data_IF_720601880510
#
_entry.id   IF_720601880510
#
_cell.length_a   1.000
_cell.length_b   1.000
_cell.length_c   1.000
_cell.angle_alpha   90.00
_cell.angle_beta   90.00
_cell.angle_gamma   90.00
#
_symmetry.space_group_name_H-M   'P 1'
#
loop_
_entity.id
_entity.type
_entity.pdbx_description
1 polymer ?
#
# COMPACT_ATOMS: atom_id res chain seq x y z
N UNK A 1 53.18 -39.62 7.43
CA UNK A 1 53.47 -39.53 9.15
C UNK A 1 53.18 -37.87 9.10
N UNK A 2 51.66 -37.39 9.34
CA UNK A 2 51.32 -37.22 10.55
C UNK A 2 49.84 -37.24 10.96
N UNK A 3 49.38 -38.19 11.71
CA UNK A 3 48.12 -38.15 12.35
C UNK A 3 47.45 -36.76 13.05
N UNK A 4 46.46 -36.75 12.60
CA UNK A 4 45.29 -36.02 13.54
C UNK A 4 44.03 -36.37 13.46
N UNK A 5 43.51 -37.26 14.08
CA UNK A 5 42.36 -37.88 14.22
C UNK A 5 41.79 -36.90 15.64
N UNK A 6 40.71 -36.37 15.59
CA UNK A 6 39.56 -35.93 16.57
C UNK A 6 37.96 -35.85 16.23
N UNK A 7 37.30 -36.32 16.36
CA UNK A 7 35.71 -36.77 16.75
C UNK A 7 35.51 -35.43 17.15
N UNK A 8 34.07 -34.61 16.59
CA UNK A 8 33.33 -33.86 17.03
C UNK A 8 31.96 -34.42 15.92
N UNK A 9 31.12 -35.86 16.23
CA UNK A 9 30.38 -35.56 17.22
C UNK A 9 28.76 -34.74 16.95
N UNK A 10 28.01 -34.91 15.84
CA UNK A 10 26.33 -34.51 16.63
C UNK A 10 25.71 -33.23 17.20
N UNK A 11 25.56 -32.54 16.19
CA UNK A 11 24.26 -31.89 16.19
C UNK A 11 23.26 -31.72 14.64
N UNK A 12 23.01 -33.25 14.45
CA UNK A 12 21.72 -33.07 13.52
C UNK A 12 20.46 -32.34 14.42
N UNK A 13 20.43 -30.80 14.21
CA UNK A 13 19.48 -30.33 14.70
C UNK A 13 17.84 -30.76 13.82
N UNK A 14 17.41 -32.31 14.27
CA UNK A 14 16.42 -32.61 13.75
C UNK A 14 15.45 -31.35 15.08
N UNK A 15 14.70 -30.71 14.14
CA UNK A 15 13.48 -29.89 14.02
C UNK A 15 12.62 -31.06 13.74
N UNK A 16 12.21 -32.37 14.48
CA UNK A 16 11.11 -32.94 14.24
C UNK A 16 9.75 -32.14 15.58
N UNK A 17 9.25 -31.76 14.61
CA UNK A 17 7.50 -31.56 14.92
C UNK A 17 7.59 -31.06 16.47
N UNK A 18 7.70 -29.46 15.72
CA UNK A 18 6.16 -28.69 16.88
C UNK A 18 4.92 -29.33 15.76
N UNK A 19 4.01 -30.08 15.89
CA UNK A 19 2.77 -30.23 16.09
C UNK A 19 2.28 -28.99 15.83
N UNK A 20 2.77 -27.56 15.35
CA UNK A 20 1.56 -26.68 15.73
C UNK A 20 0.10 -27.24 15.40
N UNK A 21 -0.76 -27.00 15.95
CA UNK A 21 -1.81 -27.78 16.07
C UNK A 21 -2.65 -26.84 14.95
N UNK A 22 -3.02 -27.57 13.84
CA UNK A 22 -3.57 -27.18 12.58
C UNK A 22 -4.58 -25.96 12.98
N UNK A 23 -4.83 -25.29 12.77
CA UNK A 23 -5.73 -24.21 13.46
C UNK A 23 -6.82 -24.60 12.61
N UNK A 24 -8.26 -24.64 13.58
CA UNK A 24 -9.41 -25.07 13.25
C UNK A 24 -9.68 -24.00 11.81
N UNK A 25 -10.85 -24.64 11.00
CA UNK A 25 -11.48 -23.61 9.97
C UNK A 25 -11.89 -22.24 10.78
N UNK A 26 -12.48 -21.89 11.73
CA UNK A 26 -12.18 -20.58 12.56
C UNK A 26 -11.23 -19.77 12.52
N UNK A 27 -10.53 -20.75 13.08
CA UNK A 27 -9.26 -19.79 13.42
C UNK A 27 -8.46 -19.12 12.14
N UNK A 28 -8.71 -19.91 11.23
CA UNK A 28 -8.13 -19.54 9.77
C UNK A 28 -9.08 -18.51 9.42
N UNK A 29 -10.21 -18.15 9.20
CA UNK A 29 -11.10 -17.52 9.07
C UNK A 29 -10.87 -16.25 9.32
N UNK A 30 -10.58 -16.52 10.86
CA UNK A 30 -9.79 -15.15 11.90
C UNK A 30 -8.81 -14.43 11.34
N UNK A 31 -7.83 -15.31 10.87
CA UNK A 31 -6.56 -14.91 10.36
C UNK A 31 -6.61 -14.17 9.35
N UNK A 32 -7.37 -14.64 8.03
CA UNK A 32 -7.84 -14.41 6.80
C UNK A 32 -8.56 -13.11 6.90
N UNK A 33 -9.48 -12.22 8.05
CA UNK A 33 -10.34 -11.32 8.22
C UNK A 33 -8.99 -10.28 8.61
N UNK A 34 -7.70 -11.01 9.06
CA UNK A 34 -6.92 -9.97 9.92
C UNK A 34 -5.94 -9.36 8.72
N UNK A 35 -5.53 -10.34 8.22
CA UNK A 35 -4.27 -10.48 7.08
C UNK A 35 -4.57 -10.12 6.01
N UNK A 36 -6.00 -10.34 5.40
CA UNK A 36 -6.16 -9.96 3.98
C UNK A 36 -7.97 -9.08 4.02
N UNK A 37 -8.95 -9.09 3.05
CA UNK A 37 -9.96 -8.70 3.35
C UNK A 37 -10.96 -9.79 3.71
N UNK A 38 -10.74 -10.90 4.55
CA UNK A 38 -11.71 -11.70 4.25
C UNK A 38 -11.37 -13.03 4.01
N UNK A 39 -11.47 -14.49 4.35
CA UNK A 39 -11.47 -15.85 3.77
C UNK A 39 -12.24 -15.73 2.52
N UNK A 40 -12.30 -16.66 1.55
CA UNK A 40 -12.68 -17.36 0.62
C UNK A 40 -12.84 -18.46 0.87
N UNK A 41 -14.18 -19.19 0.75
CA UNK A 41 -14.37 -21.11 1.07
C UNK A 41 -12.83 -21.78 0.54
N UNK A 42 -12.21 -21.25 -0.45
CA UNK A 42 -11.32 -21.99 -1.03
C UNK A 42 -10.18 -21.66 -0.57
N UNK A 43 -9.69 -20.54 -0.05
CA UNK A 43 -9.04 -20.65 1.07
C UNK A 43 -8.92 -21.06 2.06
N UNK A 44 -9.99 -21.19 3.04
CA UNK A 44 -10.17 -21.98 4.28
C UNK A 44 -9.78 -23.38 4.07
N UNK A 45 -10.13 -23.97 3.33
CA UNK A 45 -10.11 -25.39 2.81
C UNK A 45 -8.88 -25.92 2.20
N UNK A 46 -8.27 -24.76 1.39
CA UNK A 46 -6.86 -25.21 1.10
C UNK A 46 -5.32 -24.84 2.22
N UNK A 47 -5.76 -23.89 3.56
CA UNK A 47 -5.10 -23.56 4.12
C UNK A 47 -5.25 -23.85 5.60
N UNK A 48 -6.44 -24.50 5.80
CA UNK A 48 -7.36 -24.74 7.52
C UNK A 48 -6.17 -25.52 7.96
N UNK A 49 -5.25 -26.49 7.59
CA UNK A 49 -4.28 -27.30 8.14
C UNK A 49 -2.65 -26.81 8.18
N UNK A 50 -2.64 -25.68 7.53
CA UNK A 50 -1.42 -25.36 7.62
C UNK A 50 -0.90 -24.10 8.49
N UNK A 51 0.66 -23.90 8.35
CA UNK A 51 1.36 -22.59 9.04
C UNK A 51 0.74 -21.38 8.80
N UNK A 52 0.21 -20.49 9.50
CA UNK A 52 -0.08 -19.21 9.08
C UNK A 52 1.12 -18.01 8.74
N UNK A 53 2.29 -18.62 8.52
CA UNK A 53 3.51 -18.13 8.28
C UNK A 53 3.94 -18.61 6.62
N UNK A 54 3.51 -20.01 6.58
CA UNK A 54 3.37 -20.41 5.31
C UNK A 54 2.35 -19.38 4.50
N UNK A 55 1.52 -19.18 4.92
CA UNK A 55 0.48 -18.30 3.62
C UNK A 55 1.13 -16.77 3.68
N UNK A 56 1.63 -15.99 4.78
CA UNK A 56 2.70 -14.99 4.75
C UNK A 56 3.48 -15.04 3.47
N UNK A 57 4.00 -15.93 3.43
CA UNK A 57 5.68 -15.96 2.61
C UNK A 57 4.78 -16.74 0.72
N UNK A 58 4.16 -17.49 0.82
CA UNK A 58 3.30 -17.55 -0.05
C UNK A 58 2.69 -15.91 -0.98
N UNK A 59 1.92 -15.26 -0.05
CA UNK A 59 1.37 -14.19 -0.35
C UNK A 59 2.37 -12.86 -0.31
N UNK A 60 3.74 -13.10 0.24
CA UNK A 60 4.80 -12.28 -0.09
C UNK A 60 5.53 -11.99 -1.41
N UNK A 61 5.57 -13.29 -2.06
CA UNK A 61 5.98 -14.20 -2.92
C UNK A 61 4.62 -13.70 -4.28
N UNK A 62 3.84 -13.01 -4.22
CA UNK A 62 3.17 -12.67 -5.29
C UNK A 62 3.34 -11.37 -6.07
N UNK A 63 3.17 -11.64 -7.33
CA UNK A 63 3.55 -9.93 -8.15
C UNK A 63 2.16 -9.45 -7.14
N UNK A 64 2.58 -7.78 -7.12
CA UNK A 64 1.61 -7.05 -7.01
C UNK A 64 0.69 -6.70 -7.95
N UNK A 65 -0.47 -6.64 -7.58
CA UNK A 65 -1.25 -5.88 -8.13
C UNK A 65 -1.60 -4.44 -7.66
N UNK A 66 -1.38 -3.85 -8.98
CA UNK A 66 -1.23 -2.51 -9.06
C UNK A 66 -3.14 -1.61 -9.96
N UNK A 67 -3.02 -0.96 -9.50
CA UNK A 67 -3.64 0.81 -9.90
C UNK A 67 -3.59 0.97 -11.26
N UNK A 68 -4.80 1.31 -11.99
CA UNK A 68 -4.72 1.43 -13.21
C UNK A 68 -4.19 2.66 -13.61
N UNK A 69 -3.26 2.63 -14.57
CA UNK A 69 -2.80 4.33 -15.12
C UNK A 69 -4.40 4.80 -16.01
N UNK A 70 -4.27 6.26 -15.08
CA UNK A 70 -5.33 7.10 -15.42
C UNK A 70 -5.16 7.83 -15.93
N UNK A 71 -6.46 8.83 -17.41
CA UNK A 71 -5.96 10.01 -18.07
C UNK A 71 -5.94 11.24 -17.10
N UNK A 72 -4.84 12.06 -17.11
CA UNK A 72 -5.43 13.34 -16.75
C UNK A 72 -6.63 14.12 -17.39
N UNK A 73 -7.11 15.03 -16.96
CA UNK A 73 -8.22 16.17 -16.99
C UNK A 73 -8.04 16.42 -17.86
N UNK A 74 -9.38 16.55 -19.21
CA UNK A 74 -9.27 16.77 -20.44
C UNK A 74 -8.76 18.11 -20.55
N UNK A 75 -8.16 18.96 -21.50
CA UNK A 75 -8.09 20.72 -21.64
C UNK A 75 -9.24 21.02 -22.34
N UNK A 76 -9.91 20.34 -23.08
CA UNK A 76 -11.56 20.53 -23.76
C UNK A 76 -12.32 19.16 -24.01
N UNK A 77 -13.81 19.63 -23.65
CA UNK A 77 -14.90 19.31 -23.61
C UNK A 77 -15.09 17.79 -25.04
N UNK A 78 -14.09 18.11 -25.75
CA UNK A 78 -14.09 17.29 -27.64
C UNK A 78 -13.09 16.11 -26.96
N UNK A 79 -12.50 16.39 -26.43
CA UNK A 79 -11.16 15.54 -26.32
C UNK A 79 -11.32 14.15 -25.39
N UNK A 80 -11.65 14.68 -24.38
CA UNK A 80 -12.29 13.51 -23.28
C UNK A 80 -13.39 12.94 -22.44
N UNK A 81 -14.63 13.73 -23.10
CA UNK A 81 -15.70 13.47 -22.36
C UNK A 81 -16.54 13.88 -24.16
N UNK A 82 -16.77 13.68 -24.79
CA UNK A 82 -17.34 14.46 -26.33
C UNK A 82 -19.31 13.75 -25.76
N UNK A 83 -19.81 15.07 -25.74
CA UNK A 83 -21.12 15.15 -25.54
C UNK A 83 -22.02 15.74 -24.60
N UNK A 84 -23.13 15.77 -24.27
CA UNK A 84 -23.44 17.08 -23.54
C UNK A 84 -24.83 16.69 -22.39
N UNK A 85 -25.13 17.19 -21.33
CA UNK A 85 -26.08 16.36 -20.45
C UNK A 85 -25.46 15.13 -19.60
N UNK A 86 -26.87 14.36 -19.86
CA UNK A 86 -25.93 12.92 -18.95
C UNK A 86 -25.19 12.35 -19.73
N UNK A 87 -24.62 12.04 -20.66
CA UNK A 87 -23.72 11.52 -20.87
C UNK A 87 -22.23 11.97 -20.64
N UNK A 88 -22.22 13.61 -20.77
CA UNK A 88 -21.14 13.99 -20.26
C UNK A 88 -20.70 14.09 -18.75
N UNK A 89 -21.79 14.27 -17.91
CA UNK A 89 -21.74 13.57 -16.40
C UNK A 89 -21.63 12.45 -16.30
N UNK A 90 -22.12 11.44 -16.96
CA UNK A 90 -21.16 10.14 -16.80
C UNK A 90 -19.81 9.68 -16.95
N UNK A 91 -19.51 10.23 -17.78
CA UNK A 91 -18.32 10.33 -18.62
C UNK A 91 -17.17 10.43 -17.71
N UNK A 92 -17.23 12.24 -17.10
CA UNK A 92 -17.12 12.48 -16.31
C UNK A 92 -16.36 11.83 -14.64
N UNK A 93 -17.11 11.18 -14.36
CA UNK A 93 -17.85 10.54 -13.08
C UNK A 93 -16.99 9.49 -13.51
N UNK A 94 -17.12 8.71 -14.19
CA UNK A 94 -16.44 7.45 -14.65
C UNK A 94 -14.83 7.40 -14.75
N UNK A 95 -14.38 8.21 -15.13
CA UNK A 95 -13.02 8.43 -16.19
C UNK A 95 -11.98 9.75 -14.60
N UNK A 96 -12.41 10.76 -14.75
CA UNK A 96 -12.00 12.00 -14.17
C UNK A 96 -12.51 12.32 -12.55
N UNK A 97 -13.12 11.30 -11.80
CA UNK A 97 -13.30 11.47 -10.28
C UNK A 97 -12.18 10.51 -9.90
N UNK A 98 -12.52 10.41 -8.38
CA UNK A 98 -12.55 9.60 -7.59
C UNK A 98 -13.06 8.30 -7.76
N UNK A 99 -14.39 7.96 -8.39
CA UNK A 99 -15.07 6.87 -8.70
C UNK A 99 -14.14 5.61 -9.38
N UNK A 100 -13.53 5.69 -10.77
CA UNK A 100 -12.52 4.46 -10.49
C UNK A 100 -11.99 3.98 -9.94
N UNK A 101 -11.53 4.75 -9.37
CA UNK A 101 -10.11 4.32 -7.69
C UNK A 101 -10.92 3.69 -6.80
N UNK A 102 -12.21 4.14 -6.46
CA UNK A 102 -13.28 3.53 -5.46
C UNK A 102 -13.34 2.24 -6.33
N UNK A 103 -13.84 2.33 -7.07
CA UNK A 103 -14.51 0.60 -7.78
C UNK A 103 -13.00 -0.14 -7.87
N UNK A 104 -11.73 0.05 -8.39
CA UNK A 104 -10.61 -0.47 -8.08
C UNK A 104 -10.40 -0.74 -6.95
N UNK A 105 -10.35 -0.26 -5.98
CA UNK A 105 -9.88 -0.63 -4.64
C UNK A 105 -11.04 -1.95 -4.31
N UNK A 106 -12.17 -1.56 -4.61
CA UNK A 106 -13.23 -2.75 -4.10
C UNK A 106 -12.85 -3.84 -5.02
N UNK A 107 -12.53 -3.85 -6.41
CA UNK A 107 -11.77 -4.62 -7.08
C UNK A 107 -10.77 -5.44 -6.62
N UNK A 108 -10.00 -5.16 -6.21
CA UNK A 108 -8.61 -5.61 -5.58
C UNK A 108 -8.95 -6.19 -4.17
N UNK A 109 -9.64 -5.47 -3.35
CA UNK A 109 -9.66 -5.99 -2.38
C UNK A 109 -10.75 -7.40 -2.27
N UNK A 110 -11.54 -7.50 -3.21
CA UNK A 110 -12.57 -8.75 -2.72
C UNK A 110 -11.74 -9.71 -3.91
N UNK A 111 -10.87 -9.37 -5.35
CA UNK A 111 -10.76 -10.32 -5.94
C UNK A 111 -9.01 -10.28 -6.84
N UNK A 112 -8.05 -9.72 -5.89
CA UNK A 112 -7.02 -9.78 -5.97
C UNK A 112 -6.35 -10.66 -5.17
N UNK A 113 -5.29 -11.98 -5.69
CA UNK A 113 -4.42 -12.63 -5.17
C UNK A 113 -3.51 -12.25 -3.70
N UNK A 114 -2.85 -11.05 -4.23
CA UNK A 114 -1.71 -10.30 -2.98
C UNK A 114 -2.64 -10.20 -2.14
N UNK A 115 -3.78 -10.56 -1.52
CA UNK A 115 -4.76 -10.20 -0.34
C UNK A 115 -3.79 -9.49 0.92
N UNK A 116 -2.70 -9.93 1.24
CA UNK A 116 -1.77 -9.40 2.27
C UNK A 116 -0.99 -8.61 1.78
N UNK A 117 -0.85 -7.95 0.31
CA UNK A 117 -0.09 -6.45 -0.10
C UNK A 117 -1.53 -5.53 -0.01
N UNK A 118 -2.56 -6.06 -0.59
CA UNK A 118 -3.64 -5.02 -0.69
C UNK A 118 -4.16 -4.61 0.67
N UNK A 119 -4.31 -5.34 1.65
CA UNK A 119 -4.44 -5.03 3.08
C UNK A 119 -3.61 -4.37 4.10
N UNK A 120 -2.27 -4.64 3.86
CA UNK A 120 -1.36 -3.24 4.46
C UNK A 120 -0.93 -2.27 3.55
N UNK A 121 -1.05 -2.19 2.17
CA UNK A 121 -1.11 -1.23 1.58
C UNK A 121 -2.50 0.10 1.57
N UNK A 122 -3.65 -1.16 2.41
CA UNK A 122 -4.84 -0.10 2.80
C UNK A 122 -4.18 0.55 4.29
N UNK A 123 -3.63 0.11 5.15
CA UNK A 123 -3.35 0.34 6.46
C UNK A 123 -2.29 1.40 6.38
N UNK A 124 -1.13 1.12 5.34
CA UNK A 124 -0.41 2.38 4.98
C UNK A 124 -0.97 3.56 4.29
N UNK A 125 -2.19 3.65 3.82
CA UNK A 125 -3.12 4.55 3.49
C UNK A 125 -3.76 5.64 4.46
N UNK A 126 -3.88 4.96 5.68
CA UNK A 126 -4.48 5.63 6.88
C UNK A 126 -3.34 6.48 7.55
N UNK A 127 -2.11 5.70 7.78
CA UNK A 127 -1.29 6.22 8.02
C UNK A 127 -0.37 7.62 7.07
N UNK A 128 0.37 7.15 5.89
CA UNK A 128 0.88 7.75 4.45
C UNK A 128 -0.67 8.87 4.07
N UNK A 129 -1.16 9.41 4.82
CA UNK A 129 -2.72 10.16 4.17
C UNK A 129 -2.33 11.00 3.18
N UNK A 130 -3.08 10.60 1.83
CA UNK A 130 -3.65 11.99 1.26
C UNK A 130 -5.04 11.89 0.89
N UNK A 131 -5.69 13.13 0.33
CA UNK A 131 -6.97 12.98 -0.05
C UNK A 131 -7.70 13.39 -1.25
N UNK A 132 -8.64 12.92 -1.67
CA UNK A 132 -8.78 13.19 -2.64
C UNK A 132 -9.91 14.53 -3.03
N UNK A 133 -10.10 14.95 -1.73
CA UNK A 133 -10.71 16.07 -1.43
C UNK A 133 -9.65 17.26 -1.89
N UNK A 134 -8.46 17.10 -1.82
CA UNK A 134 -7.23 18.13 -2.29
C UNK A 134 -6.61 17.88 -3.40
N UNK A 135 -5.86 16.74 -3.67
CA UNK A 135 -5.52 15.63 -5.35
C UNK A 135 -7.17 15.29 -5.52
N UNK A 136 -7.59 16.00 -6.40
CA UNK A 136 -8.81 15.53 -6.97
C UNK A 136 -8.86 14.74 -8.06
N UNK A 137 -7.64 14.60 -8.86
CA UNK A 137 -7.38 13.81 -9.89
C UNK A 137 -7.24 12.44 -9.89
N UNK A 138 -7.63 11.49 -10.41
CA UNK A 138 -7.91 10.17 -10.06
C UNK A 138 -6.44 9.63 -11.15
N UNK A 139 -5.75 10.24 -12.23
CA UNK A 139 -4.52 10.08 -12.64
C UNK A 139 -3.41 10.61 -11.72
N UNK A 140 -3.54 11.69 -11.01
CA UNK A 140 -2.58 12.04 -9.84
C UNK A 140 -2.55 11.18 -8.51
N UNK A 141 -3.81 10.15 -8.44
CA UNK A 141 -3.72 9.97 -6.73
C UNK A 141 -3.52 8.15 -7.62
N UNK A 142 -4.00 7.70 -8.47
CA UNK A 142 -3.18 6.53 -8.84
C UNK A 142 -2.12 5.76 -8.61
N UNK A 143 -0.99 6.89 -9.11
CA UNK A 143 0.49 6.36 -8.33
C UNK A 143 0.97 6.67 -7.19
N UNK A 144 -0.15 7.10 -6.40
CA UNK A 144 0.20 7.36 -5.11
C UNK A 144 -0.27 6.17 -4.63
N UNK A 145 -1.36 5.58 -4.52
CA UNK A 145 -2.02 4.11 -4.19
C UNK A 145 -0.99 3.14 -4.78
N UNK A 146 -0.21 3.09 -5.74
CA UNK A 146 0.79 2.62 -6.51
C UNK A 146 1.76 2.39 -5.56
N UNK A 147 2.44 3.43 -4.72
CA UNK A 147 3.76 3.97 -4.21
C UNK A 147 3.25 3.28 -3.13
N UNK A 148 2.23 3.14 -2.16
CA UNK A 148 1.74 1.98 -0.98
C UNK A 148 1.72 0.73 -1.25
N UNK A 149 1.01 0.54 -2.49
CA UNK A 149 0.90 -1.31 -2.97
C UNK A 149 2.62 -1.84 -3.11
N UNK A 150 3.50 -0.99 -3.86
CA UNK A 150 4.63 -1.65 -4.06
C UNK A 150 5.66 -1.63 -3.00
N UNK A 151 5.21 -0.91 -2.19
CA UNK A 151 6.04 -0.36 -0.73
C UNK A 151 5.64 -1.53 0.38
N UNK A 152 4.41 -1.89 0.15
CA UNK A 152 3.65 -2.54 1.62
C UNK A 152 4.57 -3.54 1.74
N UNK A 153 5.31 -4.55 1.19
CA UNK A 153 6.27 -5.47 1.96
C UNK A 153 7.28 -5.15 1.72
N UNK A 154 7.88 -3.97 1.38
CA UNK A 154 9.09 -3.82 1.39
C UNK A 154 9.91 -2.74 2.81
N UNK A 155 11.24 -2.18 2.33
CA UNK A 155 11.81 -1.24 3.20
C UNK A 155 10.90 0.38 3.84
N UNK A 156 10.86 0.39 4.98
CA UNK A 156 9.88 1.48 5.66
C UNK A 156 10.46 2.95 4.86
N UNK A 157 12.13 2.57 4.99
CA UNK A 157 12.61 4.02 4.51
C UNK A 157 12.15 4.62 2.69
N UNK A 158 12.57 3.22 1.82
CA UNK A 158 12.53 3.58 0.51
C UNK A 158 11.02 4.41 0.47
N UNK A 159 10.25 3.39 1.03
CA UNK A 159 8.33 3.93 0.95
C UNK A 159 8.24 5.37 1.42
N UNK A 160 8.86 5.26 2.47
CA UNK A 160 8.83 7.26 3.03
C UNK A 160 9.30 7.89 1.93
N UNK A 161 10.76 7.42 1.27
CA UNK A 161 11.06 8.40 0.07
C UNK A 161 10.21 8.15 -0.69
N UNK A 162 9.22 7.24 -1.42
CA UNK A 162 8.88 7.00 -2.58
C UNK A 162 7.37 7.79 -2.42
N UNK A 163 7.25 8.44 -1.39
CA UNK A 163 5.88 8.85 -0.58
C UNK A 163 6.05 10.33 -0.66
N UNK A 164 7.93 10.82 -0.44
CA UNK A 164 8.24 12.65 -0.46
C UNK A 164 8.25 12.77 -1.59
N UNK A 165 8.64 12.41 -2.66
CA UNK A 165 8.88 12.13 -4.09
C UNK A 165 7.76 12.22 -4.81
N UNK A 166 6.11 11.59 -4.65
CA UNK A 166 5.32 11.59 -5.04
C UNK A 166 4.30 12.97 -5.49
N UNK A 167 4.11 13.42 -6.23
CA UNK A 167 3.67 14.44 -6.79
C UNK A 167 1.70 15.06 -5.87
N UNK A 168 1.08 13.95 -5.81
CA UNK A 168 0.09 13.90 -4.80
C UNK A 168 0.75 14.27 -3.24
N UNK A 169 1.56 13.65 -3.11
CA UNK A 169 1.79 14.04 -1.33
C UNK A 169 2.27 15.47 -1.48
N UNK A 170 3.23 15.94 -2.66
CA UNK A 170 3.66 17.66 -2.59
C UNK A 170 2.71 17.92 -2.68
N UNK A 171 1.50 17.97 -3.47
CA UNK A 171 0.11 18.29 -3.22
C UNK A 171 -0.68 18.60 -2.21
N UNK A 172 -0.63 17.57 -1.18
CA UNK A 172 -1.41 17.58 -0.03
C UNK A 172 -0.86 18.37 0.75
N UNK A 173 0.57 18.52 1.07
CA UNK A 173 0.96 18.79 2.17
C UNK A 173 1.64 20.18 1.39
N UNK A 174 1.32 20.78 0.76
CA UNK A 174 1.43 21.95 -0.03
C UNK A 174 3.17 22.56 -0.21
N UNK A 175 3.77 21.27 -0.29
CA UNK A 175 5.33 21.36 -0.93
C UNK A 175 4.86 22.51 -2.32
N UNK A 176 4.45 21.42 -2.79
CA UNK A 176 3.78 22.63 -4.65
C UNK A 176 4.40 23.14 -4.83
N UNK A 177 5.43 23.92 -5.02
CA UNK A 177 5.45 26.05 -5.37
C UNK A 177 5.97 26.27 -4.01
N UNK A 178 5.95 25.48 -3.08
CA UNK A 178 6.86 26.13 -1.98
C UNK A 178 8.35 26.76 -2.47
N UNK A 179 8.77 28.05 -1.98
CA UNK A 179 9.79 29.15 -1.90
C UNK A 179 10.26 28.70 -0.77
N UNK A 180 11.49 28.87 -1.07
CA UNK A 180 12.53 29.15 -0.17
C UNK A 180 12.53 30.64 0.31
N UNK A 181 13.32 30.50 1.92
CA UNK A 181 13.25 31.42 2.55
C UNK A 181 13.90 32.83 1.69
N UNK A 182 13.07 34.21 2.09
CA UNK A 182 14.04 35.30 1.66
C UNK A 182 14.77 35.90 2.44
N UNK A 183 15.69 36.51 1.60
CA UNK A 183 16.89 37.42 2.83
C UNK A 183 16.12 38.65 3.92
N UNK A 184 14.96 38.79 3.14
CA UNK A 184 14.50 40.16 4.01
C UNK A 184 13.48 39.23 4.71
N UNK A 185 12.97 37.98 5.00
CA UNK A 185 12.17 37.45 5.99
C UNK A 185 10.93 37.28 5.51
N UNK A 186 9.95 37.43 4.51
CA UNK A 186 9.15 37.48 3.67
C UNK A 186 8.18 36.75 3.27
N UNK A 187 9.45 35.31 2.83
CA UNK A 187 8.66 34.11 2.13
C UNK A 187 9.78 33.26 3.23
N UNK A 188 8.72 32.67 3.63
CA UNK A 188 8.74 31.33 4.71
C UNK A 188 8.09 29.87 3.68
N UNK A 189 9.71 29.34 4.42
CA UNK A 189 8.89 28.33 3.58
C UNK A 189 7.68 27.20 4.13
N UNK A 190 7.15 26.67 3.37
CA UNK A 190 6.17 25.39 4.07
C UNK A 190 6.62 24.27 4.96
N UNK A 191 6.50 24.29 6.12
CA UNK A 191 6.69 23.38 6.93
C UNK A 191 5.62 22.08 7.39
N UNK A 192 4.84 22.50 6.80
CA UNK A 192 3.66 21.18 7.01
C UNK A 192 4.25 19.91 6.94
N UNK A 193 4.74 19.61 5.63
CA UNK A 193 5.21 17.95 5.15
C UNK A 193 6.81 17.61 6.01
N UNK A 194 7.58 18.76 6.32
CA UNK A 194 8.31 18.31 7.46
C UNK A 194 8.01 18.16 8.96
N UNK A 195 7.03 18.66 9.09
CA UNK A 195 6.15 18.18 10.48
C UNK A 195 5.50 16.87 10.25
N UNK A 196 4.89 16.23 9.33
CA UNK A 196 4.53 15.24 9.69
C UNK A 196 5.39 14.07 8.74
N UNK A 197 6.43 14.36 8.46
CA UNK A 197 7.71 12.99 8.37
C UNK A 197 8.23 13.05 9.59
N UNK A 198 7.99 13.77 10.73
CA UNK A 198 8.80 13.57 11.67
C UNK A 198 7.76 13.02 12.49
N UNK A 199 6.45 14.09 12.87
CA UNK A 199 5.32 13.17 13.41
C UNK A 199 4.40 12.27 13.05
N UNK A 200 4.22 12.56 12.15
CA UNK A 200 2.73 11.55 11.96
C UNK A 200 2.88 10.13 10.91
N UNK A 201 4.18 10.06 10.16
CA UNK A 201 4.63 9.56 9.26
C UNK A 201 5.87 8.80 9.79
N UNK A 202 6.32 8.66 10.97
CA UNK A 202 7.40 7.96 11.56
C UNK A 202 7.48 7.58 13.07
N UNK A 203 7.80 9.21 14.17
CA UNK A 203 8.20 9.28 15.24
C UNK A 203 7.05 8.99 16.04
N UNK A 204 5.68 9.15 15.47
CA UNK A 204 4.37 9.54 16.17
C UNK A 204 4.20 10.63 17.19
N UNK A 205 2.85 10.75 17.66
CA UNK A 205 2.34 11.86 18.22
C UNK A 205 3.09 12.28 20.10
N UNK A 206 3.69 11.24 20.50
CA UNK A 206 4.07 10.67 21.60
C UNK A 206 5.46 11.58 22.49
N UNK A 207 6.21 11.66 21.43
CA UNK A 207 7.51 12.25 21.94
C UNK A 207 7.71 13.57 21.71
N UNK A 208 7.17 14.59 21.44
CA UNK A 208 7.70 16.29 21.45
C UNK A 208 6.90 16.92 22.28
#
# INVERSE_FOLDING_TARGET
MFKRSSLAAGLLVLFSGLLQAAGSQSDWSRFLDQAGFGPTPAETDAWAQQDPLAWIQSQAALPPTLYPSLLPYPSSSQTGCPGTGMVYTACITQNYTMYPLQVQFFQNALLSPDQLRQKVAFSLSQILVVSGNKVRQPSSMSPYLNVLVNGALGNFRDLLQNVTLNPAMGQYLDMVNSDPASSNGIVKPNENYAREVLQLFSLGLYLL
#
